data_IF_461295969331
#
_entry.id   IF_461295969331
#
_cell.length_a   1.000
_cell.length_b   1.000
_cell.length_c   1.000
_cell.angle_alpha   90.00
_cell.angle_beta   90.00
_cell.angle_gamma   90.00
#
_symmetry.space_group_name_H-M   'P 1'
#
loop_
_entity.id
_entity.type
_entity.pdbx_description
1 polymer ?
#
# COMPACT_ATOMS: atom_id res chain seq x y z
N UNK A 1 1.33 -39.70 -31.59
CA UNK A 1 2.12 -39.37 -30.06
C UNK A 1 2.35 -38.36 -29.84
N UNK A 2 1.26 -37.22 -29.12
CA UNK A 2 1.42 -36.45 -28.78
C UNK A 2 0.82 -36.67 -27.10
N UNK A 3 -0.08 -37.04 -27.27
CA UNK A 3 -1.15 -37.63 -25.73
C UNK A 3 -0.67 -38.07 -24.82
N UNK A 4 0.65 -38.68 -25.01
CA UNK A 4 1.80 -39.01 -23.97
C UNK A 4 2.57 -38.02 -23.31
N UNK A 5 2.68 -37.56 -24.31
CA UNK A 5 3.98 -36.16 -23.10
C UNK A 5 3.28 -35.27 -22.72
N UNK A 6 1.97 -34.72 -22.89
CA UNK A 6 1.13 -33.56 -22.20
C UNK A 6 0.09 -34.29 -20.96
N UNK A 7 0.15 -35.68 -20.71
CA UNK A 7 0.22 -36.46 -18.94
C UNK A 7 1.45 -36.63 -18.63
N UNK A 8 2.11 -36.91 -19.04
CA UNK A 8 3.97 -37.01 -18.51
C UNK A 8 4.21 -35.17 -17.70
N UNK A 9 3.78 -34.31 -18.44
CA UNK A 9 4.14 -33.03 -18.23
C UNK A 9 3.03 -32.96 -16.91
N UNK A 10 2.13 -33.06 -17.47
CA UNK A 10 1.10 -32.63 -16.10
C UNK A 10 1.32 -33.64 -14.79
N UNK A 11 1.81 -34.67 -14.78
CA UNK A 11 1.58 -35.81 -13.83
C UNK A 11 3.09 -34.97 -13.12
N UNK A 12 3.88 -34.28 -13.57
CA UNK A 12 5.34 -33.96 -13.16
C UNK A 12 4.85 -32.42 -12.60
N UNK A 13 4.45 -31.47 -13.37
CA UNK A 13 4.02 -30.69 -12.47
C UNK A 13 3.39 -30.64 -11.24
N UNK A 14 2.24 -31.72 -11.35
CA UNK A 14 1.45 -31.77 -9.99
C UNK A 14 2.45 -32.63 -8.82
N UNK A 15 3.25 -32.84 -9.03
CA UNK A 15 4.31 -34.16 -8.23
C UNK A 15 5.76 -32.83 -7.70
N UNK A 16 5.72 -31.58 -8.81
CA UNK A 16 6.59 -30.45 -8.17
C UNK A 16 5.65 -29.68 -7.20
N UNK A 17 4.15 -29.52 -7.46
CA UNK A 17 4.13 -28.24 -7.02
C UNK A 17 2.97 -29.05 -5.14
N UNK A 18 2.68 -30.28 -5.28
CA UNK A 18 2.83 -31.18 -4.35
C UNK A 18 4.04 -30.97 -2.73
N UNK A 19 5.79 -31.16 -3.61
CA UNK A 19 6.30 -31.04 -3.05
C UNK A 19 7.22 -30.00 -2.27
N UNK A 20 6.24 -28.67 -3.07
CA UNK A 20 6.34 -27.53 -3.23
C UNK A 20 4.97 -26.72 -1.82
N UNK A 21 4.62 -27.00 -1.78
CA UNK A 21 3.56 -27.35 -0.62
C UNK A 21 3.48 -27.87 0.54
N UNK A 22 4.61 -29.11 0.68
CA UNK A 22 5.08 -29.87 1.69
C UNK A 22 5.99 -28.97 2.56
N UNK A 23 6.83 -28.26 1.64
CA UNK A 23 7.76 -26.95 2.02
C UNK A 23 7.32 -26.16 2.91
N UNK A 24 5.95 -25.58 2.32
CA UNK A 24 5.40 -24.41 2.82
C UNK A 24 4.98 -24.78 4.41
N UNK A 25 4.29 -25.85 4.31
CA UNK A 25 3.82 -26.71 6.02
C UNK A 25 5.03 -26.33 6.87
N UNK A 26 6.44 -26.35 6.49
CA UNK A 26 7.78 -26.43 7.04
C UNK A 26 7.91 -24.69 7.18
N UNK A 27 7.48 -23.71 6.77
CA UNK A 27 7.50 -22.57 7.45
C UNK A 27 6.91 -22.06 8.89
N UNK A 28 8.09 -21.16 9.76
CA UNK A 28 7.31 -21.12 11.17
C UNK A 28 5.97 -20.38 11.42
N UNK A 29 5.93 -19.12 10.41
CA UNK A 29 4.87 -18.39 9.99
C UNK A 29 3.65 -18.99 9.60
N UNK A 30 4.00 -19.92 8.92
CA UNK A 30 2.45 -20.14 7.98
C UNK A 30 2.24 -21.65 8.39
N UNK A 31 2.95 -22.20 9.72
CA UNK A 31 2.69 -23.52 10.70
C UNK A 31 1.36 -24.03 10.95
N UNK A 32 0.25 -24.18 11.07
CA UNK A 32 -0.85 -24.35 11.97
C UNK A 32 -0.15 -24.43 13.29
N UNK A 33 -0.46 -23.45 14.17
CA UNK A 33 -0.19 -23.92 15.78
C UNK A 33 -1.45 -24.22 16.43
N UNK A 34 -1.47 -25.35 16.71
CA UNK A 34 -2.74 -25.64 17.97
C UNK A 34 -2.59 -25.13 19.15
N UNK A 35 -3.29 -24.26 19.67
CA UNK A 35 -3.44 -23.29 20.97
C UNK A 35 -3.24 -22.43 21.28
N UNK A 36 -2.57 -20.93 20.49
CA UNK A 36 -2.42 -19.89 20.41
C UNK A 36 -3.71 -19.03 20.27
N UNK A 37 -4.65 -18.81 21.01
CA UNK A 37 -5.22 -18.22 21.17
C UNK A 37 -5.48 -16.73 22.21
N UNK A 38 -4.90 -16.87 23.02
CA UNK A 38 -4.07 -15.55 24.20
C UNK A 38 -2.79 -14.75 22.71
N UNK A 39 -2.76 -13.27 22.94
CA UNK A 39 -1.75 -13.03 22.28
C UNK A 39 -0.44 -12.45 23.43
N UNK A 40 -0.27 -13.10 24.27
CA UNK A 40 0.73 -12.75 25.11
C UNK A 40 1.34 -14.53 25.59
N UNK A 41 2.34 -14.72 25.62
CA UNK A 41 3.68 -13.57 25.79
C UNK A 41 3.79 -13.52 24.34
N UNK A 42 4.38 -12.29 23.70
CA UNK A 42 4.25 -11.74 22.42
C UNK A 42 5.70 -12.75 22.33
N UNK A 43 5.96 -13.05 21.44
CA UNK A 43 7.00 -14.11 20.25
C UNK A 43 7.86 -13.39 19.46
N UNK A 44 7.17 -12.65 18.56
CA UNK A 44 7.78 -11.62 17.32
C UNK A 44 7.44 -10.63 17.88
N UNK A 45 8.53 -9.87 18.43
CA UNK A 45 8.69 -8.16 18.66
C UNK A 45 8.50 -7.37 17.99
N UNK A 46 9.39 -7.48 17.29
CA UNK A 46 9.64 -6.51 15.82
C UNK A 46 8.06 -6.91 14.86
N UNK A 47 7.34 -7.63 14.69
CA UNK A 47 5.83 -7.37 14.16
C UNK A 47 5.08 -7.13 15.10
N UNK A 48 5.21 -7.00 16.33
CA UNK A 48 4.41 -6.37 17.53
C UNK A 48 4.64 -4.84 17.55
N UNK A 49 6.01 -4.79 17.18
CA UNK A 49 6.15 -2.86 16.93
C UNK A 49 5.49 -2.45 15.96
N UNK A 50 5.63 -3.38 14.71
CA UNK A 50 5.03 -3.18 13.42
C UNK A 50 3.49 -2.88 13.14
N UNK A 51 2.93 -3.61 14.26
CA UNK A 51 1.26 -3.56 14.61
C UNK A 51 1.16 -1.98 15.56
N UNK A 52 1.83 -2.12 16.37
CA UNK A 52 1.62 -0.86 17.59
C UNK A 52 2.18 0.16 16.43
N UNK A 53 2.97 0.57 16.08
CA UNK A 53 2.91 1.43 15.10
C UNK A 53 2.23 2.14 14.00
N UNK A 54 1.01 0.53 13.51
CA UNK A 54 -0.02 1.03 12.59
C UNK A 54 -1.28 1.60 13.11
N UNK A 55 -1.48 0.93 14.51
CA UNK A 55 -2.28 1.22 15.76
C UNK A 55 -2.11 2.62 16.46
N UNK A 56 -0.96 3.28 16.36
CA UNK A 56 -0.47 5.00 17.16
C UNK A 56 -1.37 5.52 15.34
N UNK A 57 -0.91 4.99 14.40
CA UNK A 57 -1.35 5.59 12.97
C UNK A 57 -2.73 5.84 12.31
N UNK A 58 -3.93 5.42 13.37
CA UNK A 58 -5.25 5.37 12.79
C UNK A 58 -5.75 6.83 12.68
N UNK A 59 -6.68 6.86 11.83
CA UNK A 59 -6.88 7.77 11.25
C UNK A 59 -8.32 7.70 10.71
N UNK A 60 -9.45 8.53 10.78
CA UNK A 60 -10.53 7.99 9.93
C UNK A 60 -11.01 9.37 8.73
N UNK A 61 -11.76 9.25 7.92
CA UNK A 61 -11.72 9.71 6.86
C UNK A 61 -12.44 11.49 6.90
N UNK A 62 -13.13 11.41 8.50
CA UNK A 62 -13.58 12.74 8.60
C UNK A 62 -12.67 13.75 9.11
N UNK A 63 -11.31 13.31 9.53
CA UNK A 63 -10.44 13.72 9.77
C UNK A 63 -9.62 14.90 8.27
N UNK A 64 -10.49 15.12 7.47
CA UNK A 64 -10.23 15.19 5.94
C UNK A 64 -11.56 16.54 5.60
N UNK A 65 -10.52 17.44 5.61
CA UNK A 65 -11.31 18.40 5.52
C UNK A 65 -11.47 18.53 3.48
N UNK A 66 -12.32 19.06 2.84
CA UNK A 66 -12.43 18.52 1.90
C UNK A 66 -13.55 20.24 1.21
N UNK A 67 -14.00 20.91 2.10
CA UNK A 67 -14.49 22.16 2.30
C UNK A 67 -13.77 22.95 0.89
N UNK A 68 -12.40 23.13 1.33
CA UNK A 68 -11.85 24.38 -0.31
C UNK A 68 -11.81 23.35 -1.83
N UNK A 69 -11.23 21.89 -1.32
CA UNK A 69 -11.34 21.19 -2.73
C UNK A 69 -12.36 21.80 -3.95
N UNK A 70 -13.48 21.69 -3.33
CA UNK A 70 -15.04 21.79 -4.49
C UNK A 70 -13.87 23.42 -5.10
N UNK A 71 -13.42 24.47 -5.06
CA UNK A 71 -13.44 25.45 -5.45
C UNK A 71 -12.02 25.37 -6.17
N UNK A 72 -10.83 24.68 -5.78
CA UNK A 72 -9.93 24.10 -6.09
C UNK A 72 -9.63 23.35 -7.48
N UNK A 73 -10.87 22.79 -7.36
CA UNK A 73 -11.17 21.46 -8.39
C UNK A 73 -11.80 22.56 -9.56
N UNK A 74 -12.73 23.25 -9.29
CA UNK A 74 -13.05 23.90 -10.41
C UNK A 74 -12.22 24.98 -11.30
N UNK A 75 -11.49 25.09 -10.80
CA UNK A 75 -9.84 25.85 -11.02
C UNK A 75 -9.07 24.96 -11.98
N UNK A 76 -9.09 23.88 -11.43
CA UNK A 76 -8.68 23.13 -12.41
C UNK A 76 -8.38 23.03 -13.79
N UNK A 77 -7.74 23.19 -15.11
CA UNK A 77 -7.35 22.78 -16.07
C UNK A 77 -8.41 21.43 -16.55
N UNK A 78 -8.98 20.85 -17.66
CA UNK A 78 -9.96 19.61 -18.09
C UNK A 78 -8.55 18.63 -17.66
N UNK A 79 -6.85 18.74 -18.29
CA UNK A 79 -5.94 17.87 -18.09
C UNK A 79 -5.96 17.24 -16.66
N UNK A 80 -5.35 18.39 -16.18
CA UNK A 80 -5.64 18.12 -14.33
C UNK A 80 -6.74 17.10 -13.53
N UNK A 81 -8.12 17.56 -13.97
CA UNK A 81 -8.93 17.01 -13.62
C UNK A 81 -9.08 15.44 -14.26
N UNK A 82 -9.03 15.40 -15.41
CA UNK A 82 -8.59 14.18 -16.45
C UNK A 82 -7.55 12.86 -15.25
N UNK A 83 -6.69 13.78 -15.33
CA UNK A 83 -5.34 12.98 -14.59
C UNK A 83 -6.05 12.45 -13.18
N UNK A 84 -6.62 13.66 -12.42
CA UNK A 84 -7.12 12.90 -10.66
C UNK A 84 -8.06 12.40 -10.79
N UNK A 85 -9.07 12.45 -11.58
CA UNK A 85 -10.37 11.55 -11.59
C UNK A 85 -9.83 10.03 -12.04
N UNK A 86 -9.00 9.74 -12.93
CA UNK A 86 -8.68 8.50 -13.16
C UNK A 86 -7.67 7.80 -12.29
N UNK A 87 -6.60 8.74 -11.94
CA UNK A 87 -5.83 8.16 -10.50
C UNK A 87 -6.58 7.94 -9.21
N UNK A 88 -8.02 8.54 -8.79
CA UNK A 88 -8.60 8.43 -7.88
C UNK A 88 -9.53 7.12 -7.93
N UNK A 89 -9.74 6.95 -9.36
CA UNK A 89 -11.04 5.74 -9.94
C UNK A 89 -9.95 4.50 -9.67
N UNK A 90 -8.37 4.64 -10.18
CA UNK A 90 -7.63 3.29 -10.12
C UNK A 90 -8.23 3.14 -8.50
N UNK A 91 -7.40 3.88 -7.61
CA UNK A 91 -7.09 3.85 -6.45
C UNK A 91 -8.40 3.22 -5.69
N UNK A 92 -9.69 3.66 -5.69
CA UNK A 92 -11.17 3.35 -5.34
C UNK A 92 -10.88 1.37 -5.91
N UNK A 93 -10.77 1.21 -6.93
CA UNK A 93 -10.93 0.04 -7.58
C UNK A 93 -9.80 -1.14 -6.58
N UNK A 94 -8.63 -0.82 -6.73
CA UNK A 94 -7.72 -1.41 -6.14
C UNK A 94 -7.20 -1.79 -4.70
N UNK A 95 -7.69 -0.86 -4.18
CA UNK A 95 -7.78 -1.29 -2.42
C UNK A 95 -9.08 -2.32 -2.19
N UNK A 96 -10.14 -2.85 -3.10
CA UNK A 96 -10.73 -3.16 -3.03
C UNK A 96 -10.50 -4.88 -3.30
N UNK A 97 -9.27 -5.10 -3.95
CA UNK A 97 -8.65 -6.33 -4.72
C UNK A 97 -7.78 -6.13 -3.60
N UNK A 98 -6.95 -5.18 -2.62
CA UNK A 98 -5.89 -5.67 -1.87
C UNK A 98 -6.61 -6.14 -0.52
N UNK A 99 -8.07 -5.56 -0.30
CA UNK A 99 -8.98 -6.18 0.78
C UNK A 99 -9.05 -7.62 0.39
N UNK A 100 -9.77 -7.84 -0.58
CA UNK A 100 -9.62 -9.23 -0.84
C UNK A 100 -8.42 -10.44 -0.79
N UNK A 101 -7.07 -9.51 -1.43
CA UNK A 101 -6.10 -10.91 -1.02
C UNK A 101 -5.83 -10.60 0.45
N UNK A 102 -5.89 -9.74 1.63
CA UNK A 102 -5.84 -9.82 2.48
C UNK A 102 -6.73 -10.79 3.46
N UNK A 103 -7.87 -10.42 3.49
CA UNK A 103 -8.81 -11.14 3.86
C UNK A 103 -9.15 -12.81 3.37
N UNK A 104 -9.08 -12.86 1.95
CA UNK A 104 -9.27 -14.12 1.87
C UNK A 104 -7.94 -15.15 1.95
N UNK A 105 -6.65 -14.84 1.54
CA UNK A 105 -5.35 -15.00 1.58
C UNK A 105 -4.67 -14.96 2.87
N UNK A 106 -3.55 -13.62 3.04
CA UNK A 106 -2.49 -13.58 3.55
C UNK A 106 -3.05 -13.92 4.95
N UNK A 107 -4.51 -13.55 5.44
CA UNK A 107 -5.08 -13.35 7.01
C UNK A 107 -4.80 -14.93 7.17
N UNK A 108 -5.31 -15.90 6.41
CA UNK A 108 -5.57 -17.47 6.45
C UNK A 108 -3.99 -18.17 6.67
N UNK A 109 -3.54 -17.65 5.18
CA UNK A 109 -1.51 -18.36 5.53
C UNK A 109 -0.94 -17.88 6.66
N UNK A 110 -0.79 -17.01 7.16
CA UNK A 110 0.07 -16.65 8.34
C UNK A 110 -0.61 -17.22 9.03
N UNK A 111 -0.11 -17.89 10.14
CA UNK A 111 -0.73 -18.52 11.47
C UNK A 111 -0.14 -18.16 12.89
N UNK A 112 0.54 -17.15 12.39
CA UNK A 112 1.45 -16.35 14.22
C UNK A 112 0.35 -14.98 14.50
N UNK A 113 -0.28 -14.84 15.53
CA UNK A 113 -1.07 -13.77 16.06
C UNK A 113 -0.69 -12.83 15.74
N UNK A 114 1.00 -12.10 15.91
CA UNK A 114 0.96 -11.03 15.72
C UNK A 114 0.82 -10.39 14.35
N UNK A 115 1.19 -11.20 13.79
CA UNK A 115 1.41 -10.68 12.21
C UNK A 115 -0.35 -10.71 11.37
N UNK A 116 -1.05 -11.71 12.47
CA UNK A 116 -2.63 -11.47 12.37
C UNK A 116 -3.44 -10.04 12.96
N UNK A 117 -2.90 -9.43 13.94
CA UNK A 117 -2.97 -8.51 14.65
C UNK A 117 -2.41 -7.39 13.41
N UNK A 118 -1.78 -7.16 12.70
CA UNK A 118 -1.09 -6.33 12.07
C UNK A 118 -1.99 -6.21 10.68
N UNK A 119 -2.42 -7.47 10.18
CA UNK A 119 -3.00 -7.61 9.06
C UNK A 119 -4.81 -7.01 9.08
N UNK A 120 -5.06 -7.64 10.75
CA UNK A 120 -6.85 -6.99 10.66
C UNK A 120 -7.09 -5.80 11.36
N UNK A 121 -5.84 -5.22 11.76
CA UNK A 121 -5.53 -3.19 11.51
C UNK A 121 -5.74 -3.25 9.90
N UNK A 122 -4.58 -3.22 9.28
CA UNK A 122 -4.15 -3.21 7.60
C UNK A 122 -5.56 -3.14 7.11
N UNK A 123 -6.19 -4.43 7.02
CA UNK A 123 -8.12 -4.49 6.32
C UNK A 123 -8.69 -3.45 7.00
N UNK A 124 -8.55 -3.07 8.37
CA UNK A 124 -9.80 -1.96 8.88
C UNK A 124 -9.36 -0.43 8.26
N UNK A 125 -7.87 -0.12 8.14
CA UNK A 125 -7.43 1.11 7.33
C UNK A 125 -7.55 0.75 5.62
N UNK A 126 -8.25 -0.07 5.13
CA UNK A 126 -7.89 -0.33 3.68
C UNK A 126 -9.31 -0.18 3.37
N UNK A 127 -10.12 -0.47 4.61
CA UNK A 127 -11.66 0.10 4.12
C UNK A 127 -11.43 1.36 4.35
N UNK A 128 -10.85 2.45 5.31
CA UNK A 128 -11.16 3.71 5.07
C UNK A 128 -10.50 4.54 4.44
N UNK A 129 -8.89 3.88 3.70
CA UNK A 129 -8.56 4.37 2.35
C UNK A 129 -9.69 4.36 1.27
N UNK A 130 -10.56 3.43 1.02
CA UNK A 130 -11.56 2.98 0.19
C UNK A 130 -12.38 3.59 0.27
N UNK A 131 -13.02 4.27 1.57
CA UNK A 131 -14.26 5.44 1.64
C UNK A 131 -13.60 6.55 1.38
N UNK A 132 -12.51 7.05 1.56
CA UNK A 132 -11.75 8.50 1.46
C UNK A 132 -11.85 8.26 -0.50
N UNK A 133 -11.57 7.79 -0.96
CA UNK A 133 -11.18 7.54 -2.42
C UNK A 133 -12.28 7.85 -3.20
N UNK A 134 -13.67 7.25 -2.44
CA UNK A 134 -14.91 7.09 -2.57
C UNK A 134 -15.82 9.11 -2.00
N UNK A 135 -15.53 8.94 -1.57
CA UNK A 135 -15.84 10.24 -0.80
C UNK A 135 -14.59 11.47 -1.43
N UNK A 136 -13.81 11.84 -1.75
CA UNK A 136 -13.18 12.62 -3.21
C UNK A 136 -13.47 12.36 -4.69
N UNK A 137 -14.41 11.21 -5.06
CA UNK A 137 -15.13 11.08 -6.29
C UNK A 137 -15.94 11.73 -6.42
N UNK A 138 -16.74 11.59 -4.92
CA UNK A 138 -18.16 11.65 -4.87
C UNK A 138 -18.21 13.34 -4.62
N UNK A 139 -17.08 14.63 -4.07
CA UNK A 139 -16.90 15.62 -3.83
C UNK A 139 -16.49 16.22 -4.91
N UNK A 140 -15.62 15.57 -6.32
CA UNK A 140 -15.26 16.55 -7.20
C UNK A 140 -15.93 15.62 -8.61
N UNK A 141 -16.40 14.64 -8.67
CA UNK A 141 -17.29 14.74 -9.38
C UNK A 141 -19.17 14.66 -9.62
N UNK A 142 -19.30 15.93 -10.03
CA UNK A 142 -20.87 15.66 -10.17
C UNK A 142 -22.00 15.35 -10.81
N UNK A 143 -21.44 14.77 -12.16
CA UNK A 143 -21.93 13.77 -12.93
C UNK A 143 -21.85 12.67 -12.85
N UNK A 144 -23.06 11.84 -12.51
CA UNK A 144 -23.48 10.98 -11.95
C UNK A 144 -23.18 9.97 -13.26
N UNK A 145 -23.64 9.71 -14.49
CA UNK A 145 -22.76 8.99 -15.55
C UNK A 145 -21.27 8.82 -15.77
N UNK A 146 -20.24 10.21 -15.62
CA UNK A 146 -18.81 9.66 -15.27
C UNK A 146 -18.44 9.19 -13.99
N UNK A 147 -19.40 9.24 -13.01
CA UNK A 147 -19.03 8.77 -11.76
C UNK A 147 -19.32 7.65 -11.74
N UNK A 148 -20.11 7.20 -12.20
CA UNK A 148 -20.57 5.59 -12.31
C UNK A 148 -19.20 4.79 -13.04
N UNK A 149 -19.15 5.65 -14.31
CA UNK A 149 -18.08 5.46 -15.22
C UNK A 149 -16.84 4.75 -14.15
N UNK A 150 -15.70 5.84 -13.33
CA UNK A 150 -15.12 6.06 -12.90
C UNK A 150 -14.89 4.99 -12.15
N UNK A 151 -16.35 4.59 -11.16
CA UNK A 151 -16.60 3.67 -9.64
C UNK A 151 -16.42 1.73 -10.48
N UNK A 152 -16.41 2.00 -11.92
CA UNK A 152 -16.55 0.79 -12.78
C UNK A 152 -15.15 0.79 -13.46
N UNK A 153 -14.05 1.25 -12.67
CA UNK A 153 -12.65 1.84 -13.72
C UNK A 153 -12.24 0.17 -14.25
N UNK A 154 -12.26 -0.55 -13.67
CA UNK A 154 -11.57 -1.96 -13.67
C UNK A 154 -12.16 -2.50 -15.06
N UNK A 155 -13.45 -2.17 -15.22
CA UNK A 155 -13.60 -2.78 -16.47
C UNK A 155 -14.08 -1.12 -17.38
N UNK A 156 -13.89 -0.45 -17.25
CA UNK A 156 -14.22 0.58 -17.82
C UNK A 156 -12.85 1.59 -18.40
N UNK A 157 -11.96 1.09 -17.88
CA UNK A 157 -10.63 1.94 -18.27
C UNK A 157 -9.30 0.80 -18.34
N UNK A 158 -9.31 0.58 -19.49
CA UNK A 158 -8.17 -0.05 -20.27
C UNK A 158 -6.66 -0.22 -19.14
N UNK A 159 -5.89 0.69 -18.88
CA UNK A 159 -4.73 1.08 -17.93
C UNK A 159 -5.02 0.45 -16.82
N UNK A 160 -5.98 0.93 -16.25
CA UNK A 160 -6.54 0.31 -14.39
C UNK A 160 -6.50 -1.08 -14.65
N UNK A 161 -7.20 -1.86 -15.46
CA UNK A 161 -7.51 -2.97 -16.09
C UNK A 161 -6.16 -3.82 -15.73
N UNK A 162 -5.29 -3.30 -16.85
CA UNK A 162 -3.64 -3.80 -16.57
C UNK A 162 -3.29 -4.33 -15.64
N UNK A 163 -3.07 -3.46 -14.36
CA UNK A 163 -3.07 -3.28 -13.06
C UNK A 163 -3.54 -4.57 -12.03
N UNK A 164 -5.18 -3.97 -12.16
CA UNK A 164 -5.85 -4.82 -11.39
C UNK A 164 -5.54 -6.53 -11.96
N UNK A 165 -5.92 -6.74 -13.51
CA UNK A 165 -5.33 -7.79 -13.44
C UNK A 165 -4.29 -8.63 -13.11
N UNK A 166 -3.14 -8.06 -13.26
CA UNK A 166 -1.47 -8.56 -12.49
C UNK A 166 -2.04 -8.92 -11.05
N UNK A 167 -2.60 -8.04 -10.53
CA UNK A 167 -2.66 -8.22 -8.94
C UNK A 167 -4.15 -9.19 -8.67
N UNK A 168 -4.84 -9.58 -9.45
CA UNK A 168 -6.03 -10.76 -9.39
C UNK A 168 -5.26 -12.06 -9.44
N UNK A 169 -4.08 -11.94 -10.81
CA UNK A 169 -3.48 -13.36 -11.21
C UNK A 169 -2.45 -13.69 -10.22
N UNK A 170 -2.14 -13.04 -9.08
CA UNK A 170 -1.16 -13.45 -7.76
C UNK A 170 -2.32 -13.62 -6.88
N UNK A 171 -3.23 -12.28 -6.84
CA UNK A 171 -4.39 -13.25 -5.86
C UNK A 171 -5.02 -14.95 -5.77
N UNK A 172 -5.07 -14.97 -6.98
CA UNK A 172 -5.49 -16.16 -7.99
C UNK A 172 -4.50 -17.50 -8.08
N UNK A 173 -3.23 -16.92 -8.14
CA UNK A 173 -2.32 -18.18 -8.58
C UNK A 173 -2.15 -18.82 -7.09
N UNK A 174 -2.26 -20.10 -7.78
CA UNK A 174 -1.62 -21.34 -6.16
C UNK A 174 0.08 -21.40 -6.34
N UNK A 175 0.96 -19.98 -6.71
CA UNK A 175 2.34 -19.67 -6.72
C UNK A 175 2.73 -19.72 -5.22
N UNK A 176 4.06 -20.06 -4.46
CA UNK A 176 4.41 -19.97 -3.30
C UNK A 176 4.03 -18.49 -2.90
N UNK A 177 3.85 -19.16 -1.43
CA UNK A 177 3.38 -17.45 -0.74
C UNK A 177 4.46 -16.58 -0.10
N UNK A 178 6.05 -17.27 -0.45
CA UNK A 178 6.97 -16.43 -0.87
C UNK A 178 6.23 -15.48 -1.96
N UNK A 179 6.76 -15.74 -3.18
CA UNK A 179 6.37 -15.22 -4.41
C UNK A 179 4.97 -13.76 -4.35
N UNK A 180 4.08 -14.46 -3.62
CA UNK A 180 2.83 -14.10 -3.53
C UNK A 180 3.46 -12.81 -2.65
N UNK A 181 4.01 -12.99 -1.59
CA UNK A 181 4.53 -11.62 -0.72
C UNK A 181 4.95 -11.04 -1.30
N UNK A 182 6.20 -11.62 -1.94
CA UNK A 182 6.47 -10.17 -2.92
C UNK A 182 5.69 -9.52 -3.98
N UNK A 183 5.48 -10.30 -4.51
CA UNK A 183 4.42 -9.74 -5.60
C UNK A 183 3.19 -8.29 -4.87
N UNK A 184 2.64 -9.13 -3.79
CA UNK A 184 2.02 -7.86 -2.90
C UNK A 184 2.79 -6.44 -2.59
N UNK A 185 3.94 -7.03 -2.07
CA UNK A 185 4.88 -5.79 -1.71
C UNK A 185 5.47 -4.76 -2.55
N UNK A 186 5.03 -5.57 -4.03
CA UNK A 186 5.08 -4.28 -5.20
C UNK A 186 3.68 -3.50 -5.59
N UNK A 187 2.71 -4.40 -5.21
CA UNK A 187 0.87 -3.86 -5.23
C UNK A 187 1.31 -2.48 -3.62
N UNK A 188 1.91 -2.81 -2.96
CA UNK A 188 1.98 -1.67 -1.86
C UNK A 188 2.34 -0.50 -2.17
N UNK A 189 4.17 -0.89 -2.76
CA UNK A 189 4.86 -0.43 -2.94
C UNK A 189 5.48 0.84 -4.04
N UNK A 190 5.04 -0.05 -5.35
CA UNK A 190 5.24 0.12 -6.50
C UNK A 190 3.96 0.58 -7.45
N UNK A 191 3.19 -0.18 -7.45
CA UNK A 191 1.70 0.19 -8.08
C UNK A 191 1.39 1.37 -7.99
N UNK A 192 1.51 1.90 -6.59
CA UNK A 192 0.55 3.35 -5.86
C UNK A 192 1.63 4.23 -6.00
N UNK A 193 3.02 4.42 -6.27
CA UNK A 193 4.35 4.82 -6.39
C UNK A 193 3.94 6.67 -7.39
N UNK A 194 4.27 6.38 -8.25
CA UNK A 194 3.69 7.09 -9.34
C UNK A 194 2.10 7.97 -9.26
N UNK A 195 1.43 7.19 -8.86
CA UNK A 195 0.50 8.26 -8.55
C UNK A 195 0.28 8.89 -7.30
N UNK A 196 0.93 8.40 -6.10
CA UNK A 196 1.24 9.41 -4.92
C UNK A 196 2.54 10.36 -5.15
N UNK A 197 3.16 10.11 -6.07
CA UNK A 197 4.12 11.10 -6.83
C UNK A 197 3.53 12.36 -7.09
N UNK A 198 2.50 11.76 -7.91
CA UNK A 198 1.79 12.84 -8.97
C UNK A 198 1.00 13.65 -7.81
N UNK A 199 0.18 13.55 -6.81
CA UNK A 199 -0.59 14.46 -6.08
C UNK A 199 0.49 15.04 -5.08
N UNK A 200 1.68 14.10 -4.78
CA UNK A 200 2.43 15.37 -4.31
C UNK A 200 2.88 16.39 -4.52
N UNK A 201 3.35 16.22 -6.57
CA UNK A 201 2.90 17.55 -7.08
C UNK A 201 2.02 18.81 -7.18
N UNK A 202 1.24 17.92 -7.12
CA UNK A 202 -0.09 19.25 -6.57
C UNK A 202 0.29 19.83 -5.35
N UNK A 203 0.07 18.71 -4.30
CA UNK A 203 0.77 19.78 -2.80
C UNK A 203 1.92 20.87 -2.85
N UNK A 204 3.31 20.57 -4.07
CA UNK A 204 4.18 21.42 -4.14
C UNK A 204 3.76 22.85 -4.97
N UNK A 205 2.07 22.46 -5.67
CA UNK A 205 1.68 23.73 -6.37
C UNK A 205 0.43 24.61 -5.30
N UNK A 206 0.68 23.71 -4.44
CA UNK A 206 -0.42 24.24 -3.34
C UNK A 206 -1.74 24.13 -3.96
N UNK A 207 -2.19 22.85 -4.51
CA UNK A 207 -3.60 22.84 -4.67
C UNK A 207 -3.99 21.34 -4.43
N UNK A 208 -5.21 21.21 -3.86
CA UNK A 208 -6.09 20.05 -3.47
C UNK A 208 -5.87 19.90 -1.96
N UNK A 209 -5.81 21.10 -1.00
CA UNK A 209 -5.30 20.43 -0.13
C UNK A 209 -5.70 19.19 1.03
N UNK A 210 -6.98 19.19 0.82
CA UNK A 210 -7.95 17.89 1.17
C UNK A 210 -7.43 16.63 0.08
N UNK A 211 -7.63 16.93 -0.97
CA UNK A 211 -6.85 15.71 -1.64
C UNK A 211 -5.82 15.22 -1.41
N UNK A 212 -4.45 16.15 -0.77
CA UNK A 212 -3.24 16.24 -0.87
C UNK A 212 -2.75 15.48 0.54
N UNK A 213 -3.49 15.68 1.39
CA UNK A 213 -3.60 15.81 2.80
C UNK A 213 -4.13 13.95 2.80
N UNK A 214 -5.06 14.05 2.66
CA UNK A 214 -5.30 12.32 2.55
C UNK A 214 -4.42 11.24 1.82
N UNK A 215 -3.74 11.88 0.66
CA UNK A 215 -2.59 11.07 0.01
C UNK A 215 -1.00 11.06 1.44
N UNK A 216 -1.13 11.88 2.21
CA UNK A 216 -0.14 11.91 3.05
C UNK A 216 -0.87 10.50 4.24
N UNK A 217 -1.64 10.84 4.29
CA UNK A 217 -2.06 9.72 5.19
C UNK A 217 -2.35 8.44 4.63
N UNK A 218 -2.55 8.33 3.53
CA UNK A 218 -2.40 6.86 2.45
C UNK A 218 -1.42 6.43 2.50
N UNK A 219 -0.28 7.27 1.65
CA UNK A 219 0.97 7.33 1.49
C UNK A 219 1.53 6.62 2.24
N UNK A 220 1.53 7.21 3.89
CA UNK A 220 2.41 6.10 5.12
C UNK A 220 1.78 5.03 5.07
N UNK A 221 0.83 4.88 5.46
CA UNK A 221 0.04 3.52 5.74
C UNK A 221 0.51 2.65 4.20
N UNK A 222 0.61 3.17 3.64
CA UNK A 222 1.47 2.14 2.02
C UNK A 222 2.54 1.60 2.85
N UNK A 223 3.28 2.87 2.83
CA UNK A 223 4.72 2.81 2.84
C UNK A 223 4.61 1.78 4.61
N UNK A 224 3.87 1.30 5.38
CA UNK A 224 4.34 0.75 6.59
C UNK A 224 3.81 -0.53 6.08
N UNK A 225 2.38 -0.89 5.27
CA UNK A 225 2.40 -2.08 4.63
C UNK A 225 3.54 -2.62 4.14
N UNK A 226 4.18 -1.95 3.23
CA UNK A 226 5.14 -2.28 2.16
C UNK A 226 6.09 -3.09 3.38
N UNK A 227 6.77 -2.20 4.17
CA UNK A 227 7.48 -2.21 4.91
C UNK A 227 7.31 -3.83 6.41
N UNK A 228 5.94 -3.87 6.16
CA UNK A 228 5.34 -5.21 6.98
C UNK A 228 5.73 -6.30 5.72
N UNK A 229 5.13 -6.49 4.94
CA UNK A 229 5.36 -7.38 3.76
C UNK A 229 7.01 -8.09 3.98
N UNK A 230 8.15 -6.57 3.72
CA UNK A 230 9.62 -6.80 3.46
C UNK A 230 9.63 -7.85 4.83
N UNK A 231 9.11 -7.28 6.08
CA UNK A 231 9.64 -7.72 7.50
C UNK A 231 9.49 -9.33 7.28
N UNK A 232 8.30 -9.58 6.88
CA UNK A 232 7.78 -10.85 6.93
C UNK A 232 8.67 -11.66 6.39
N UNK A 233 8.87 -11.49 4.87
CA UNK A 233 9.80 -11.91 4.11
C UNK A 233 11.09 -11.98 4.61
N UNK A 234 11.34 -11.13 5.16
CA UNK A 234 12.50 -11.69 5.87
C UNK A 234 12.92 -12.83 6.70
N UNK A 235 11.72 -13.09 7.74
CA UNK A 235 11.11 -13.84 8.73
C UNK A 235 11.44 -15.62 7.87
N UNK A 236 10.80 -15.58 6.52
CA UNK A 236 10.26 -16.87 5.67
C UNK A 236 12.29 -17.63 6.05
N UNK A 237 12.61 -18.80 5.92
CA UNK A 237 13.53 -19.42 6.10
C UNK A 237 14.03 -19.77 4.38
N UNK A 238 12.66 -20.34 3.93
CA UNK A 238 12.97 -20.86 2.32
C UNK A 238 12.84 -18.97 1.25
N UNK A 239 13.65 -18.13 1.14
CA UNK A 239 13.67 -17.19 0.39
C UNK A 239 13.26 -17.24 -0.79
N UNK A 240 13.11 -16.42 -1.83
CA UNK A 240 13.15 -16.48 -3.34
C UNK A 240 14.57 -16.32 -3.73
N UNK A 241 15.11 -17.21 -4.95
CA UNK A 241 16.14 -16.75 -5.63
C UNK A 241 16.05 -15.39 -6.05
N UNK A 242 17.09 -14.57 -5.58
CA UNK A 242 17.15 -13.44 -5.68
C UNK A 242 16.77 -12.84 -7.71
N UNK A 243 16.96 -13.65 -8.73
CA UNK A 243 16.72 -13.69 -10.24
C UNK A 243 14.89 -13.47 -10.12
N UNK A 244 14.04 -14.18 -9.03
CA UNK A 244 12.65 -14.75 -9.34
C UNK A 244 12.38 -13.49 -8.63
N UNK A 245 12.70 -12.78 -7.54
CA UNK A 245 12.18 -11.42 -7.13
C UNK A 245 12.43 -9.97 -7.69
N UNK A 246 13.56 -9.82 -8.64
CA UNK A 246 13.62 -9.26 -9.81
C UNK A 246 12.79 -9.39 -10.90
N UNK A 247 12.40 -10.30 -11.42
CA UNK A 247 11.49 -10.26 -12.50
C UNK A 247 10.67 -9.66 -11.61
N UNK A 248 9.97 -10.51 -10.71
CA UNK A 248 8.60 -9.36 -10.04
C UNK A 248 8.42 -8.04 -10.63
N UNK A 249 9.77 -7.40 -9.58
CA UNK A 249 9.73 -6.12 -9.43
C UNK A 249 9.85 -5.91 -10.60
N UNK A 250 10.62 -6.15 -11.61
CA UNK A 250 10.68 -5.18 -12.73
C UNK A 250 9.38 -5.38 -13.56
N UNK A 251 8.69 -6.65 -13.55
CA UNK A 251 7.32 -6.39 -14.32
C UNK A 251 6.72 -5.45 -13.37
N UNK A 252 6.39 -5.27 -12.30
CA UNK A 252 5.62 -4.39 -11.59
C UNK A 252 6.15 -2.72 -11.63
N UNK A 253 7.36 -2.87 -12.49
CA UNK A 253 8.01 -1.20 -12.66
C UNK A 253 7.62 -1.18 -13.92
N UNK A 254 7.69 -1.99 -14.88
CA UNK A 254 6.99 -1.82 -16.42
C UNK A 254 5.46 -1.27 -16.39
N UNK A 255 5.05 -2.23 -15.67
CA UNK A 255 2.99 -2.19 -15.77
C UNK A 255 2.94 -0.48 -15.05
N UNK A 256 3.89 -0.07 -14.18
CA UNK A 256 3.79 0.86 -13.56
C UNK A 256 3.97 2.44 -14.06
N UNK A 257 5.19 1.91 -15.06
CA UNK A 257 5.56 3.18 -15.88
C UNK A 257 4.92 3.64 -16.80
N UNK A 258 4.36 2.20 -17.32
CA UNK A 258 3.13 2.12 -18.35
C UNK A 258 2.17 3.01 -18.03
N UNK A 259 1.35 2.89 -16.57
CA UNK A 259 0.63 3.42 -16.16
C UNK A 259 0.33 4.92 -16.25
N UNK A 260 1.30 5.45 -15.64
CA UNK A 260 1.65 6.82 -14.84
C UNK A 260 2.49 7.70 -16.53
N UNK A 261 2.97 7.11 -17.29
CA UNK A 261 3.46 7.85 -18.59
C UNK A 261 2.98 7.51 -19.80
N UNK A 262 2.21 6.19 -19.81
CA UNK A 262 1.70 6.92 -21.72
C UNK A 262 0.07 6.54 -21.12
N UNK A 263 -0.41 5.81 -20.17
CA UNK A 263 -1.72 5.59 -20.00
C UNK A 263 -2.67 6.86 -19.48
N UNK A 264 -1.97 7.34 -18.50
CA UNK A 264 -2.10 8.10 -18.06
C UNK A 264 -1.46 9.42 -17.85
N UNK A 265 -0.68 10.20 -18.82
CA UNK A 265 0.48 10.56 -18.70
C UNK A 265 0.25 11.80 -17.73
N UNK A 266 1.57 12.13 -16.52
CA UNK A 266 1.62 12.61 -15.94
C UNK A 266 2.07 14.02 -16.10
N UNK A 267 2.46 14.12 -17.45
CA UNK A 267 2.59 15.33 -18.30
C UNK A 267 1.04 16.09 -17.94
N UNK A 268 -0.04 15.54 -18.17
CA UNK A 268 -1.02 16.31 -17.79
C UNK A 268 -1.08 17.31 -16.75
N UNK A 269 -0.73 16.58 -15.81
CA UNK A 269 -0.36 17.31 -14.63
C UNK A 269 0.74 18.49 -14.32
N UNK A 270 1.70 18.67 -15.84
CA UNK A 270 2.95 19.21 -15.48
C UNK A 270 4.27 18.60 -15.25
N UNK A 271 4.07 17.32 -15.35
CA UNK A 271 5.86 16.52 -14.83
C UNK A 271 6.42 15.70 -15.56
N UNK A 272 7.46 15.42 -16.10
CA UNK A 272 8.10 15.11 -16.65
C UNK A 272 8.22 13.49 -16.69
N UNK A 273 7.53 12.79 -17.84
CA UNK A 273 7.28 11.19 -17.72
C UNK A 273 8.88 10.67 -17.48
N UNK A 274 10.19 11.19 -17.90
CA UNK A 274 11.50 10.38 -17.63
C UNK A 274 11.69 10.36 -16.04
N UNK A 275 11.23 11.61 -15.26
CA UNK A 275 11.39 11.81 -14.47
C UNK A 275 10.98 11.15 -13.50
N UNK A 276 9.55 10.98 -13.76
CA UNK A 276 8.29 9.82 -13.46
C UNK A 276 9.37 8.11 -13.65
N UNK A 277 9.75 7.80 -13.94
CA UNK A 277 10.49 6.66 -14.59
C UNK A 277 11.44 6.37 -13.55
N UNK A 278 12.59 7.55 -13.83
CA UNK A 278 13.49 7.07 -12.89
C UNK A 278 13.08 7.32 -11.31
N UNK A 279 12.08 7.85 -11.03
CA UNK A 279 11.34 8.07 -9.64
C UNK A 279 10.55 6.27 -8.97
N UNK A 280 9.69 5.99 -10.55
CA UNK A 280 9.53 4.72 -10.07
C UNK A 280 10.55 3.01 -10.15
N UNK A 281 11.68 3.99 -11.00
CA UNK A 281 12.88 2.72 -10.68
C UNK A 281 13.78 2.86 -9.31
N UNK A 282 13.85 4.26 -8.67
CA UNK A 282 14.55 4.42 -7.64
C UNK A 282 13.32 3.60 -6.86
N UNK A 283 12.27 3.85 -6.15
CA UNK A 283 11.11 3.31 -5.07
C UNK A 283 11.43 1.62 -5.58
N UNK A 284 11.24 1.04 -6.63
CA UNK A 284 11.93 -0.52 -7.00
C UNK A 284 13.34 -0.83 -6.61
N UNK A 285 14.13 -0.17 -6.43
CA UNK A 285 15.45 -0.24 -5.78
C UNK A 285 15.62 -0.15 -4.81
N UNK A 286 14.36 0.69 -3.39
CA UNK A 286 14.20 0.82 -2.27
C UNK A 286 13.96 -0.56 -1.88
N UNK A 287 12.72 -0.84 -2.94
CA UNK A 287 11.96 -2.74 -2.06
C UNK A 287 13.08 -3.91 -2.33
N UNK A 288 13.73 -3.52 -3.05
CA UNK A 288 14.72 -4.57 -3.82
C UNK A 288 15.61 -5.05 -2.72
N UNK A 289 16.31 -3.91 -1.73
CA UNK A 289 16.99 -3.54 -0.99
C UNK A 289 16.41 -4.05 0.80
N UNK A 290 14.99 -3.54 0.61
CA UNK A 290 14.12 -3.90 2.09
C UNK A 290 14.15 -6.02 1.75
N UNK A 291 14.03 -6.35 0.55
CA UNK A 291 13.59 -7.86 0.31
C UNK A 291 14.73 -8.29 0.67
N UNK A 292 16.17 -7.79 0.89
CA UNK A 292 17.42 -8.47 0.92
C UNK A 292 17.90 -8.47 -0.54
N UNK A 293 17.27 -7.96 -1.42
CA UNK A 293 18.07 -8.32 -2.88
C UNK A 293 18.80 -7.13 -3.11
N UNK A 294 20.16 -7.33 -4.46
CA UNK A 294 20.82 -5.94 -4.51
C UNK A 294 20.12 -5.09 -5.69
N UNK A 295 20.45 -3.88 -5.43
CA UNK A 295 19.78 -3.02 -6.87
C UNK A 295 19.98 -3.31 -8.36
N UNK A 296 18.81 -2.88 -9.11
CA UNK A 296 18.90 -3.51 -9.99
C UNK A 296 19.03 -2.27 -11.23
N UNK A 297 18.56 -1.19 -10.79
CA UNK A 297 18.31 0.03 -11.79
C UNK A 297 19.70 1.37 -11.35
N UNK A 298 19.81 0.99 -10.19
CA UNK A 298 20.93 2.10 -9.68
C UNK A 298 20.91 3.38 -10.14
N UNK A 299 19.65 4.04 -9.95
CA UNK A 299 19.29 5.53 -10.09
C UNK A 299 19.04 6.17 -8.61
N UNK A 300 19.31 7.44 -8.83
CA UNK A 300 18.99 8.18 -7.27
C UNK A 300 17.25 9.05 -7.79
N UNK A 301 16.76 9.64 -6.62
CA UNK A 301 15.54 9.74 -6.73
C UNK A 301 15.49 11.46 -7.25
N UNK A 302 14.42 11.76 -8.71
CA UNK A 302 14.73 12.76 -9.48
C UNK A 302 13.84 14.03 -8.72
N UNK A 303 13.12 13.81 -7.38
CA UNK A 303 12.46 15.22 -6.89
C UNK A 303 12.72 15.07 -5.23
N UNK A 304 13.39 16.09 -5.39
CA UNK A 304 14.20 16.24 -4.31
C UNK A 304 12.92 16.55 -3.03
N UNK A 305 11.72 17.26 -3.45
CA UNK A 305 10.64 17.60 -2.95
C UNK A 305 9.81 16.66 -2.38
N UNK A 306 10.28 15.36 -2.66
CA UNK A 306 9.39 13.91 -2.05
C UNK A 306 10.06 13.97 -0.59
N UNK A 307 11.47 13.91 -0.33
CA UNK A 307 12.09 13.79 0.77
C UNK A 307 11.14 15.08 1.91
N UNK A 308 11.21 16.27 1.25
CA UNK A 308 10.65 17.10 2.24
C UNK A 308 9.41 16.58 2.65
N UNK A 309 8.73 16.66 1.61
CA UNK A 309 7.17 16.64 1.87
C UNK A 309 6.72 15.09 2.99
N UNK A 310 7.70 13.95 2.78
CA UNK A 310 7.93 12.57 4.15
C UNK A 310 8.38 13.24 5.25
N UNK A 311 9.26 14.42 5.35
CA UNK A 311 9.85 14.64 6.67
C UNK A 311 8.34 15.64 7.42
N UNK A 312 8.09 16.75 6.27
CA UNK A 312 7.14 17.46 7.11
C UNK A 312 5.80 16.69 7.19
N UNK A 313 5.51 16.08 6.59
CA UNK A 313 4.14 14.77 7.09
C UNK A 313 4.30 14.23 8.13
N UNK A 314 5.28 13.77 8.62
CA UNK A 314 5.45 12.75 9.74
C UNK A 314 5.56 14.36 11.15
N UNK A 315 6.63 14.90 10.93
CA UNK A 315 6.39 16.07 11.87
C UNK A 315 5.02 16.56 12.24
N UNK A 316 4.20 17.16 10.99
CA UNK A 316 3.02 17.49 11.37
C UNK A 316 1.76 16.54 12.30
N UNK A 317 2.10 15.46 11.70
CA UNK A 317 0.98 14.19 11.99
C UNK A 317 1.64 13.70 13.78
N UNK A 318 2.50 13.76 14.27
CA UNK A 318 2.89 13.42 15.53
C UNK A 318 2.79 14.56 16.24
N UNK A 319 3.05 15.89 15.77
CA UNK A 319 2.54 17.08 16.76
C UNK A 319 0.75 17.09 16.28
N UNK A 320 0.09 17.61 15.58
CA UNK A 320 -0.77 17.17 15.58
C UNK A 320 -1.69 16.65 16.86
N UNK A 321 -0.90 15.11 16.42
CA UNK A 321 -1.47 13.99 17.65
C UNK A 321 -1.08 14.46 19.00
N UNK A 322 0.01 15.13 19.20
CA UNK A 322 0.41 15.10 20.58
C UNK A 322 -0.55 16.20 21.07
N UNK A 323 -0.63 17.25 20.21
CA UNK A 323 -1.88 18.14 20.24
C UNK A 323 -3.02 17.98 21.02
N UNK A 324 -3.96 16.55 20.29
CA UNK A 324 -4.98 16.59 20.54
C UNK A 324 -5.32 15.17 21.47
N UNK A 325 -3.83 14.62 21.80
CA UNK A 325 -4.01 13.85 22.89
C UNK A 325 -3.88 14.51 24.24
N UNK A 326 -2.98 15.35 24.15
CA UNK A 326 -2.55 16.99 25.16
C UNK A 326 -4.33 17.38 25.37
N UNK A 327 -4.92 17.95 24.43
CA UNK A 327 -6.02 18.88 24.56
C UNK A 327 -7.56 17.99 25.21
N UNK A 328 -7.48 16.47 25.05
CA UNK A 328 -8.06 15.06 25.23
C UNK A 328 -7.92 15.07 26.90
N UNK A 329 -6.71 14.89 27.16
CA UNK A 329 -6.16 14.96 28.63
C UNK A 329 -6.68 16.17 29.42
N UNK A 330 -6.48 17.52 28.97
CA UNK A 330 -6.61 18.99 29.62
C UNK A 330 -8.51 18.58 29.62
N UNK A 331 -9.12 17.94 29.06
CA UNK A 331 -10.57 17.79 28.98
C UNK A 331 -11.01 17.17 30.04
N UNK A 332 -10.58 15.55 29.91
CA UNK A 332 -10.36 14.63 30.99
C UNK A 332 -10.17 15.10 32.27
N UNK A 333 -8.95 15.77 32.37
CA UNK A 333 -8.60 16.34 33.95
C UNK A 333 -9.72 17.52 34.34
N UNK A 334 -10.52 18.36 33.30
CA UNK A 334 -11.45 19.57 33.83
C UNK A 334 -12.58 18.57 34.00
N UNK A 335 -12.62 17.40 34.00
CA UNK A 335 -14.18 16.51 33.84
C UNK A 335 -14.31 15.62 34.89
N UNK A 336 -12.84 15.11 35.40
CA UNK A 336 -12.46 14.21 36.75
C UNK A 336 -11.42 15.07 37.75
N UNK A 337 -11.82 16.09 38.58
CA UNK A 337 -10.82 16.50 39.78
C UNK A 337 -10.57 15.13 40.62
N UNK A 338 -9.56 14.62 39.94
CA UNK A 338 -8.61 13.16 40.50
C UNK A 338 -7.39 12.77 40.01
N UNK A 339 -6.47 12.81 40.64
CA UNK A 339 -5.15 13.15 40.65
C UNK A 339 -4.63 11.60 40.08
N UNK A 340 -3.81 11.36 39.08
CA UNK A 340 -3.34 10.56 38.85
C UNK A 340 -2.61 10.49 36.57
N UNK A 341 -1.44 11.25 36.86
CA UNK A 341 -0.68 11.43 35.27
C UNK A 341 0.05 10.27 35.59
N UNK A 342 -0.60 9.29 34.49
CA UNK A 342 0.44 8.01 33.39
C UNK A 342 1.09 9.45 31.86
N UNK A 343 2.24 9.84 32.75
CA UNK A 343 2.98 10.71 31.43
C UNK A 343 3.90 9.26 30.77
N UNK A 344 2.90 9.10 29.10
CA UNK A 344 3.96 8.66 28.46
C UNK A 344 4.74 9.30 27.78
N UNK A 345 6.30 9.27 28.04
CA UNK A 345 7.14 9.81 27.09
C UNK A 345 7.55 9.10 25.76
N UNK A 346 7.71 9.88 24.80
CA UNK A 346 7.95 9.91 23.54
C UNK A 346 8.95 10.35 23.04
N UNK A 347 9.86 9.97 24.54
CA UNK A 347 11.40 11.11 23.88
C UNK A 347 12.44 9.93 23.48
N UNK A 348 12.79 9.12 22.64
CA UNK A 348 13.25 8.57 21.14
C UNK A 348 13.32 9.25 20.44
N UNK A 349 14.48 10.15 19.74
CA UNK A 349 14.83 10.68 18.32
C UNK A 349 14.80 9.64 17.61
N UNK A 350 14.42 9.60 16.20
CA UNK A 350 14.49 8.58 14.77
C UNK A 350 14.15 9.63 13.85
#
# INVERSE_FOLDING_TARGET
MGSLRDEQEGEEENRVMEKEEEKEEEEPILKKQNQRFCMFPIRYQTLWEMYKKAEASFWTAEEVDLSQDVQHWDALSNSEKHFISHVLAFFAASDGIVLENLAARFLNDVQIPEARAFYGFQIAMENIHSEMYSLLLETYIKDSKEKHRLFNAVESIPCVRKKAKWALDWIQSSSLFAERLVAFACVEGIFFSGSFCSIFWLKKRGLMPGLTFSNELISRDEGLHCDFACLLYGLLQKQLKWQKVHCIVHEAVEIETEFVCEALPCALIGMNSTLMSQYIKFVADHLLVALGCQRKYNVENPFDWMEFISLQGKANFFERRVGDYQKASVMSSLQNGGNKNYVFKLDEDF
#
